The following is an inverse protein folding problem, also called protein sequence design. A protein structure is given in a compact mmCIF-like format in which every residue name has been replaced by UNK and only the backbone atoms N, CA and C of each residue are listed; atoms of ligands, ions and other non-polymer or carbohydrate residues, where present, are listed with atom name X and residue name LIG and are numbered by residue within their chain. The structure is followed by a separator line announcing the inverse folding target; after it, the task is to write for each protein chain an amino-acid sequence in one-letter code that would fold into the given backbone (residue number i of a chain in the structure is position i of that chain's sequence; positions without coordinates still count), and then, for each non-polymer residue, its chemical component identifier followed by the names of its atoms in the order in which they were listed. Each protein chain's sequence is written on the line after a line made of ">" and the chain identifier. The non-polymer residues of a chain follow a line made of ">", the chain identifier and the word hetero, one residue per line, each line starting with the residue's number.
data_IF_637791857806
#
_entry.id   IF_637791857806
#
_cell.length_a   1.000
_cell.length_b   1.000
_cell.length_c   1.000
_cell.angle_alpha   90.00
_cell.angle_beta   90.00
_cell.angle_gamma   90.00
#
_symmetry.space_group_name_H-M   'P 1'
#
loop_
_entity.id
_entity.type
_entity.pdbx_description
1 polymer ?
#
# COMPACT_ATOMS: atom_id res chain seq x y z
N UNK A 1 12.29 -44.02 -15.08
CA UNK A 1 11.19 -42.96 -15.77
C UNK A 1 10.44 -41.80 -15.11
N UNK A 2 10.77 -41.21 -14.18
CA UNK A 2 10.41 -40.55 -13.02
C UNK A 2 11.18 -38.92 -12.80
N UNK A 3 11.66 -38.78 -13.82
CA UNK A 3 12.25 -37.59 -13.91
C UNK A 3 11.23 -36.36 -14.66
N UNK A 4 10.50 -36.64 -15.94
CA UNK A 4 9.71 -35.60 -16.17
C UNK A 4 8.56 -35.24 -15.45
N UNK A 5 7.65 -36.20 -14.95
CA UNK A 5 7.05 -35.75 -13.58
C UNK A 5 7.60 -35.11 -12.47
N UNK A 6 8.56 -35.42 -11.96
CA UNK A 6 9.55 -34.60 -11.10
C UNK A 6 9.99 -32.73 -11.37
N UNK A 7 10.02 -32.86 -13.06
CA UNK A 7 10.36 -31.95 -13.70
C UNK A 7 9.47 -31.27 -13.99
N UNK A 8 8.11 -31.52 -14.12
CA UNK A 8 6.71 -30.98 -14.42
C UNK A 8 5.96 -30.37 -12.96
N UNK A 9 6.78 -30.97 -11.64
CA UNK A 9 6.15 -30.53 -10.54
C UNK A 9 6.81 -29.07 -9.81
N UNK A 10 7.87 -29.22 -10.29
CA UNK A 10 8.96 -28.07 -10.25
C UNK A 10 8.47 -26.52 -10.45
N UNK A 11 8.18 -26.76 -11.64
CA UNK A 11 7.49 -25.94 -13.03
C UNK A 11 6.39 -25.63 -12.27
N UNK A 12 5.25 -26.25 -12.01
CA UNK A 12 4.02 -25.80 -11.57
C UNK A 12 4.07 -25.11 -9.97
N UNK A 13 4.93 -25.93 -9.39
CA UNK A 13 5.63 -25.07 -7.94
C UNK A 13 6.04 -23.40 -8.11
N UNK A 14 6.70 -23.63 -9.12
CA UNK A 14 7.38 -21.98 -9.48
C UNK A 14 6.25 -21.54 -9.89
N UNK A 15 5.56 -21.61 -10.54
CA UNK A 15 4.31 -20.83 -11.64
C UNK A 15 3.22 -20.54 -10.54
N UNK A 16 2.71 -21.78 -9.34
CA UNK A 16 1.85 -21.48 -8.25
C UNK A 16 2.76 -19.94 -7.23
N UNK A 17 3.67 -20.33 -7.19
CA UNK A 17 4.52 -18.89 -6.49
C UNK A 17 4.29 -17.71 -6.89
N UNK A 18 4.49 -17.88 -8.56
CA UNK A 18 4.45 -16.56 -9.15
C UNK A 18 2.60 -16.04 -9.28
N UNK A 19 2.28 -16.86 -9.01
CA UNK A 19 0.56 -16.74 -8.90
C UNK A 19 -0.16 -16.09 -7.73
N UNK A 20 0.61 -16.86 -6.70
CA UNK A 20 0.58 -16.07 -5.39
C UNK A 20 0.90 -14.76 -4.98
N UNK A 21 1.95 -14.46 -5.75
CA UNK A 21 3.05 -13.14 -5.24
C UNK A 21 1.81 -12.00 -6.49
N UNK A 22 1.15 -12.47 -7.47
CA UNK A 22 0.05 -11.54 -8.29
C UNK A 22 -0.79 -10.85 -7.48
N UNK A 23 -1.19 -12.34 -7.10
CA UNK A 23 -3.00 -12.45 -5.81
C UNK A 23 -2.81 -11.52 -4.93
N UNK A 24 -1.25 -11.78 -3.89
CA UNK A 24 -1.00 -10.79 -3.28
C UNK A 24 -0.79 -9.50 -3.14
N UNK A 25 -0.04 -8.94 -4.78
CA UNK A 25 0.19 -7.69 -4.45
C UNK A 25 -1.16 -6.91 -5.45
N UNK A 26 -2.27 -7.15 -6.05
CA UNK A 26 -3.27 -7.11 -6.63
C UNK A 26 -4.31 -6.71 -5.20
N UNK A 27 -4.07 -8.05 -4.25
CA UNK A 27 -5.22 -7.43 -3.03
C UNK A 27 -4.39 -6.09 -1.92
N UNK A 28 -3.30 -6.51 -2.03
CA UNK A 28 -2.53 -4.63 -1.65
C UNK A 28 -3.02 -3.74 -2.04
N UNK A 29 -2.84 -3.80 -3.43
CA UNK A 29 -3.30 -2.50 -4.48
C UNK A 29 -4.48 -2.01 -4.16
N UNK A 30 -5.72 -3.13 -4.25
CA UNK A 30 -7.05 -2.65 -4.08
C UNK A 30 -7.08 -2.62 -2.57
N UNK A 31 -6.60 -2.77 -1.73
CA UNK A 31 -6.13 -2.67 -0.28
C UNK A 31 -6.46 -0.92 0.32
N UNK A 32 -5.14 -1.28 -0.46
CA UNK A 32 -4.64 0.59 -0.67
C UNK A 32 -5.32 1.38 -1.16
N UNK A 33 -6.36 1.36 -2.05
CA UNK A 33 -7.17 2.20 -2.83
C UNK A 33 -7.71 2.53 -2.15
N UNK A 34 -8.58 1.63 -1.27
CA UNK A 34 -9.72 1.61 -0.12
C UNK A 34 -8.90 2.56 1.08
N UNK A 35 -7.83 2.75 1.21
CA UNK A 35 -7.27 3.17 2.48
C UNK A 35 -7.13 4.78 2.12
N UNK A 36 -6.44 5.08 0.63
CA UNK A 36 -6.37 6.30 0.20
C UNK A 36 -7.56 7.01 0.35
N UNK A 37 -9.06 6.11 -0.32
CA UNK A 37 -10.02 7.15 -0.38
C UNK A 37 -10.96 7.55 0.86
N UNK A 38 -10.79 6.34 1.47
CA UNK A 38 -11.09 6.89 2.84
C UNK A 38 -10.43 7.55 3.33
N UNK A 39 -8.98 7.75 3.88
CA UNK A 39 -8.12 8.82 4.46
C UNK A 39 -8.52 10.12 3.30
N UNK A 40 -8.59 10.13 2.46
CA UNK A 40 -8.88 11.37 1.69
C UNK A 40 -10.17 12.12 2.50
N UNK A 41 -11.60 11.08 1.77
CA UNK A 41 -12.81 11.61 1.86
C UNK A 41 -12.90 12.04 3.78
N UNK A 42 -12.45 11.53 4.83
CA UNK A 42 -12.26 11.66 5.91
C UNK A 42 -11.50 12.83 6.66
N UNK A 43 -10.72 13.04 5.99
CA UNK A 43 -9.70 14.18 6.14
C UNK A 43 -10.41 15.44 5.43
N UNK A 44 -11.32 15.35 4.61
CA UNK A 44 -11.89 16.47 3.70
C UNK A 44 -13.15 16.83 4.53
N UNK A 45 -13.75 15.54 5.43
CA UNK A 45 -15.19 16.06 6.17
C UNK A 45 -14.67 16.70 7.17
N UNK A 46 -13.65 16.07 8.36
CA UNK A 46 -12.96 16.87 9.54
C UNK A 46 -12.42 18.23 9.09
N UNK A 47 -11.79 18.70 8.16
CA UNK A 47 -11.17 19.81 7.52
C UNK A 47 -12.72 21.18 7.34
N UNK A 48 -13.24 19.98 6.87
CA UNK A 48 -14.87 20.90 6.68
C UNK A 48 -15.88 21.43 7.75
N UNK A 49 -15.52 20.46 8.87
CA UNK A 49 -16.08 20.50 10.41
C UNK A 49 -15.14 21.32 11.28
N UNK A 50 -14.22 21.59 10.73
CA UNK A 50 -12.98 22.88 11.93
C UNK A 50 -13.17 23.52 11.17
N UNK A 51 -13.39 23.95 10.23
CA UNK A 51 -14.14 25.77 9.90
C UNK A 51 -15.52 25.90 10.16
N UNK A 52 -16.11 25.03 10.34
CA UNK A 52 -17.40 25.72 11.14
C UNK A 52 -17.17 25.61 13.01
N UNK A 53 -16.68 24.51 12.80
CA UNK A 53 -16.27 24.20 15.01
C UNK A 53 -15.62 24.74 15.61
N UNK A 54 -14.74 25.23 14.86
CA UNK A 54 -12.88 25.61 15.04
C UNK A 54 -12.37 24.73 16.47
N UNK A 55 -12.89 23.25 16.24
CA UNK A 55 -12.50 22.60 17.75
C UNK A 55 -11.16 22.12 17.29
N UNK A 56 -10.09 22.11 18.02
CA UNK A 56 -8.64 21.32 17.73
C UNK A 56 -9.04 19.70 17.29
N UNK A 57 -9.87 19.53 18.31
CA UNK A 57 -10.27 17.54 18.18
C UNK A 57 -10.55 17.22 16.56
N UNK A 58 -11.37 18.41 16.03
CA UNK A 58 -11.76 18.16 14.14
C UNK A 58 -10.26 18.44 13.27
N UNK A 59 -9.32 18.93 13.71
CA UNK A 59 -8.21 19.69 13.20
C UNK A 59 -7.10 18.06 13.49
N UNK A 60 -7.37 17.63 14.72
CA UNK A 60 -6.65 16.54 15.24
C UNK A 60 -6.75 15.30 14.15
N UNK A 61 -8.21 15.05 14.07
CA UNK A 61 -8.94 13.78 13.32
C UNK A 61 -8.49 13.97 11.98
N UNK A 62 -8.51 15.28 10.80
CA UNK A 62 -8.15 15.38 9.82
C UNK A 62 -6.65 15.32 9.79
N UNK A 63 -5.50 15.55 10.65
CA UNK A 63 -4.08 15.26 10.78
C UNK A 63 -4.05 13.72 10.50
N UNK A 64 -5.01 13.15 11.25
CA UNK A 64 -4.04 12.02 11.23
C UNK A 64 -5.42 11.16 10.13
N UNK A 65 -6.21 11.40 9.46
CA UNK A 65 -6.75 11.09 8.21
C UNK A 65 -6.25 11.29 7.05
N UNK A 66 -5.23 12.84 6.80
CA UNK A 66 -4.75 13.05 5.73
C UNK A 66 -3.13 12.24 5.35
N UNK A 67 -2.85 11.82 6.66
CA UNK A 67 -1.57 11.14 7.17
C UNK A 67 -1.54 9.67 5.86
N UNK A 68 -2.48 9.41 5.98
CA UNK A 68 -2.90 7.87 4.98
C UNK A 68 -2.20 7.93 3.56
N UNK A 69 -2.93 8.84 2.24
CA UNK A 69 -2.82 9.60 1.49
C UNK A 69 -1.54 10.08 1.11
N UNK A 70 -0.56 10.54 2.16
CA UNK A 70 0.58 11.73 2.55
C UNK A 70 1.66 10.21 2.20
N UNK A 71 1.60 9.68 3.14
CA UNK A 71 2.29 8.10 2.92
C UNK A 71 2.25 7.78 2.04
N UNK A 72 1.19 7.26 1.63
CA UNK A 72 0.99 6.47 -0.21
C UNK A 72 2.12 7.25 -0.96
N UNK A 73 1.16 8.80 -0.99
CA UNK A 73 1.98 9.44 -1.97
C UNK A 73 3.36 9.76 -1.58
N UNK A 74 4.16 9.99 -0.36
CA UNK A 74 5.54 9.03 -0.45
C UNK A 74 6.41 8.65 -0.40
N UNK A 75 5.92 7.17 -0.41
CA UNK A 75 6.47 5.91 -1.62
C UNK A 75 6.19 5.99 -2.76
N UNK A 76 5.34 6.59 -3.27
CA UNK A 76 5.08 6.52 -5.02
C UNK A 76 6.01 7.60 -5.68
N UNK A 77 6.41 8.49 -4.99
CA UNK A 77 7.23 9.87 -5.35
C UNK A 77 8.81 9.19 -5.38
N UNK A 78 9.03 8.63 -4.45
CA UNK A 78 10.47 7.82 -3.86
C UNK A 78 10.48 6.79 -5.05
N UNK A 79 9.43 5.85 -5.23
CA UNK A 79 9.84 4.81 -6.28
C UNK A 79 9.60 5.42 -8.02
N UNK A 80 9.42 6.61 -8.45
CA UNK A 80 9.53 7.30 -9.29
C UNK A 80 10.93 7.77 -9.27
N UNK A 81 11.95 7.91 -8.52
CA UNK A 81 12.97 8.55 -8.68
C UNK A 81 14.35 7.49 -9.36
N UNK A 82 15.05 7.75 -10.26
CA UNK A 82 16.37 6.72 -10.71
C UNK A 82 16.81 5.88 -9.86
N UNK A 83 17.32 5.99 -8.95
CA UNK A 83 17.77 5.50 -7.53
C UNK A 83 16.37 5.52 -6.49
N UNK A 84 15.46 4.67 -6.39
CA UNK A 84 14.72 4.93 -4.90
C UNK A 84 14.73 4.16 -3.87
N UNK A 85 15.09 5.12 -2.51
CA UNK A 85 15.71 4.30 -1.12
C UNK A 85 13.90 3.95 -0.87
N UNK A 86 14.52 2.33 -1.28
CA UNK A 86 12.94 1.34 -0.96
C UNK A 86 12.76 1.21 0.93
N UNK A 87 13.79 1.97 1.12
CA UNK A 87 13.27 2.09 3.31
C UNK A 87 12.27 3.24 3.33
N UNK A 88 12.41 4.15 2.60
CA UNK A 88 11.57 5.58 2.48
C UNK A 88 10.07 4.92 1.69
N UNK A 89 10.08 3.89 0.73
CA UNK A 89 9.46 3.22 0.48
C UNK A 89 8.42 2.48 0.92
N UNK A 90 9.17 1.69 1.63
CA UNK A 90 8.60 0.92 3.17
C UNK A 90 7.88 1.43 3.87
N UNK A 91 8.81 3.07 4.61
CA UNK A 91 8.16 3.60 5.71
C UNK A 91 6.97 4.14 5.07
N UNK A 92 6.76 4.88 4.04
CA UNK A 92 5.63 5.59 3.19
C UNK A 92 4.03 4.30 2.89
N UNK A 93 4.35 3.00 2.92
CA UNK A 93 3.27 2.52 2.21
C UNK A 93 2.92 2.04 3.79
N UNK A 94 3.27 1.91 4.74
CA UNK A 94 3.32 1.65 6.44
C UNK A 94 2.19 2.65 6.71
N UNK A 95 3.09 4.01 6.41
CA UNK A 95 2.29 5.40 6.81
C UNK A 95 0.71 5.53 6.10
N UNK A 96 0.92 5.03 4.75
CA UNK A 96 -0.66 4.21 4.10
C UNK A 96 -1.23 3.12 4.84
N UNK A 97 -1.18 2.73 5.77
CA UNK A 97 -1.85 1.37 6.56
C UNK A 97 -2.00 0.53 5.93
N UNK A 98 -0.72 0.11 5.03
CA UNK A 98 -0.37 -0.93 4.04
C UNK A 98 0.00 -1.72 5.04
N UNK A 99 -0.14 -3.49 5.01
CA UNK A 99 0.67 -4.50 6.34
C UNK A 99 2.17 -4.17 5.82
N UNK A 100 2.93 -4.83 6.45
CA UNK A 100 4.42 -4.50 6.45
C UNK A 100 4.96 -5.68 5.03
N UNK A 101 4.10 -6.97 4.90
CA UNK A 101 4.16 -8.42 4.55
C UNK A 101 4.05 -8.29 3.18
N UNK A 102 2.88 -7.28 2.58
CA UNK A 102 2.31 -6.99 1.42
C UNK A 102 3.92 -6.01 0.71
N UNK A 103 4.04 -5.16 1.51
CA UNK A 103 4.80 -4.17 0.60
C UNK A 103 6.05 -4.57 0.02
N UNK A 104 6.60 -5.82 0.30
CA UNK A 104 7.98 -6.30 -0.81
C UNK A 104 7.00 -6.99 -2.67
N UNK A 105 5.76 -7.34 -2.30
CA UNK A 105 5.27 -7.56 -3.39
C UNK A 105 4.41 -6.23 -3.74
N UNK A 106 3.82 -5.29 -3.93
CA UNK A 106 3.93 -3.65 -4.21
C UNK A 106 5.14 -3.12 -4.60
N UNK A 107 6.10 -2.83 -4.49
CA UNK A 107 7.20 -2.51 -4.78
C UNK A 107 7.66 -3.34 -6.19
N UNK A 108 6.99 -4.39 -6.53
CA UNK A 108 7.74 -5.06 -7.23
C UNK A 108 7.06 -5.56 -8.54
N UNK A 109 6.20 -4.71 -8.52
CA UNK A 109 4.43 -4.38 -9.72
C UNK A 109 4.62 -3.72 -10.42
#
# INVERSE_FOLDING_TARGET
>A
MTWPFLAVIVVLVLLAHESLNIVSAGRAYVGGESLWSKGQKEAVYRLSRYTQSRSEEDFGAFRTAIAVPLGDRRARLELEKPDPDLAVVREGFIAGGNHPDDIAGMITL
#
